data_IF_284630261238
#
_entry.id   IF_284630261238
#
_cell.length_a   1.000
_cell.length_b   1.000
_cell.length_c   1.000
_cell.angle_alpha   90.00
_cell.angle_beta   90.00
_cell.angle_gamma   90.00
#
_symmetry.space_group_name_H-M   'P 1'
#
loop_
_entity.id
_entity.type
_entity.pdbx_description
1 polymer ?
#
# COMPACT_ATOMS: atom_id res chain seq x y z
N UNK A 1 12.49 39.56 25.68
CA UNK A 1 11.45 39.57 24.86
C UNK A 1 12.12 39.25 23.22
N UNK A 2 12.63 37.82 23.06
CA UNK A 2 13.46 37.32 22.17
C UNK A 2 12.80 37.16 20.84
N UNK A 3 12.73 37.79 19.91
CA UNK A 3 11.88 38.38 18.92
C UNK A 3 12.72 36.48 17.97
N UNK A 4 11.89 35.79 17.40
CA UNK A 4 12.43 34.91 16.65
C UNK A 4 12.65 35.43 15.55
N UNK A 5 14.13 35.47 15.32
CA UNK A 5 14.24 35.84 13.85
C UNK A 5 13.74 36.00 12.70
N UNK A 6 13.37 36.70 11.66
CA UNK A 6 12.34 36.81 11.01
C UNK A 6 13.31 35.91 9.80
N UNK A 7 13.60 34.62 9.40
CA UNK A 7 14.54 33.87 8.22
C UNK A 7 13.11 33.10 8.01
N UNK A 8 12.61 32.90 6.68
CA UNK A 8 12.04 31.94 6.50
C UNK A 8 12.57 31.02 6.63
N UNK A 9 11.87 30.37 7.33
CA UNK A 9 12.82 28.46 7.59
C UNK A 9 11.76 27.20 6.36
N UNK A 10 10.97 27.74 5.77
CA UNK A 10 9.98 26.99 5.04
C UNK A 10 11.02 26.43 3.66
N UNK A 11 11.63 27.53 2.81
CA UNK A 11 12.11 27.65 1.63
C UNK A 11 13.40 26.12 1.82
N UNK A 12 14.07 26.21 3.17
CA UNK A 12 15.23 25.41 3.70
C UNK A 12 14.66 24.18 4.25
N UNK A 13 13.28 23.86 3.92
CA UNK A 13 12.74 22.29 4.56
C UNK A 13 12.87 21.58 2.80
N UNK A 14 13.19 20.29 3.15
CA UNK A 14 12.75 19.54 1.75
C UNK A 14 11.21 18.89 1.60
N UNK A 15 10.46 18.83 2.88
CA UNK A 15 8.73 19.26 2.51
C UNK A 15 8.18 20.00 2.02
N UNK A 16 8.74 21.22 1.76
CA UNK A 16 7.93 22.25 1.62
C UNK A 16 7.53 22.44 0.73
N UNK A 17 5.94 21.88 0.65
CA UNK A 17 5.17 21.97 -0.45
C UNK A 17 5.36 22.99 -1.53
N UNK A 18 5.79 24.26 -1.20
CA UNK A 18 5.78 25.43 -2.34
C UNK A 18 7.00 25.52 -3.38
N UNK A 19 8.27 24.47 -2.83
CA UNK A 19 9.13 24.37 -3.29
C UNK A 19 9.41 23.95 -4.96
N UNK A 20 9.41 24.67 -6.14
CA UNK A 20 9.73 24.31 -7.27
C UNK A 20 9.91 22.84 -7.40
N UNK A 21 10.84 22.08 -6.82
CA UNK A 21 10.95 20.35 -7.32
C UNK A 21 10.04 19.74 -6.68
N UNK A 22 9.05 20.24 -5.53
CA UNK A 22 7.83 19.20 -5.42
C UNK A 22 7.04 19.61 -5.76
N UNK A 23 6.39 20.99 -6.50
CA UNK A 23 5.16 21.53 -7.28
C UNK A 23 5.56 20.61 -8.87
N UNK A 24 6.86 20.52 -9.30
CA UNK A 24 7.02 19.38 -9.90
C UNK A 24 6.61 18.66 -10.35
N UNK A 25 7.08 17.79 -9.14
CA UNK A 25 6.85 15.95 -9.00
C UNK A 25 5.25 15.98 -8.91
N UNK A 26 4.45 16.95 -8.24
CA UNK A 26 3.01 16.61 -8.18
C UNK A 26 2.21 16.92 -9.94
N UNK A 27 3.09 17.79 -10.36
CA UNK A 27 2.44 18.01 -11.65
C UNK A 27 2.93 16.56 -12.92
N UNK A 28 4.18 16.25 -12.53
CA UNK A 28 4.72 14.88 -12.99
C UNK A 28 3.57 13.97 -12.50
N UNK A 29 3.25 13.59 -11.50
CA UNK A 29 2.34 12.42 -10.77
C UNK A 29 0.87 12.59 -11.56
N UNK A 30 0.10 14.00 -11.39
CA UNK A 30 -1.03 14.20 -11.85
C UNK A 30 -1.45 13.86 -13.13
N UNK A 31 0.03 14.14 -13.67
CA UNK A 31 0.19 14.15 -15.85
C UNK A 31 0.21 12.44 -15.92
N UNK A 32 1.02 11.78 -15.24
CA UNK A 32 1.06 10.48 -15.47
C UNK A 32 0.05 9.39 -14.83
N UNK A 33 -0.72 9.95 -13.89
CA UNK A 33 -1.72 9.01 -13.32
C UNK A 33 -3.30 9.26 -14.17
N UNK A 34 -3.27 11.05 -15.14
CA UNK A 34 -3.91 11.27 -16.11
C UNK A 34 -3.66 10.03 -17.44
N UNK A 35 -2.74 10.18 -18.25
CA UNK A 35 -2.15 9.31 -19.00
C UNK A 35 -2.71 7.40 -18.67
N UNK A 36 -2.45 7.63 -17.61
CA UNK A 36 -2.55 5.85 -17.20
C UNK A 36 -4.21 5.90 -17.11
N UNK A 37 -4.88 6.51 -16.47
CA UNK A 37 -6.59 6.59 -16.95
C UNK A 37 -6.72 6.73 -18.25
N UNK A 38 -6.37 7.14 -19.01
CA UNK A 38 -7.11 7.60 -20.39
C UNK A 38 -6.41 6.20 -20.99
N UNK A 39 -5.52 5.55 -20.87
CA UNK A 39 -5.07 3.97 -21.51
C UNK A 39 -5.87 3.29 -20.77
N UNK A 40 -6.10 3.29 -19.87
CA UNK A 40 -6.84 1.64 -19.03
C UNK A 40 -8.73 1.84 -19.82
N UNK A 41 -8.94 3.05 -20.02
CA UNK A 41 -10.14 3.54 -20.59
C UNK A 41 -10.41 3.29 -21.65
N UNK A 42 -9.19 3.30 -23.08
CA UNK A 42 -9.25 2.91 -24.46
C UNK A 42 -8.65 1.64 -24.40
N UNK A 43 -8.28 1.04 -23.62
CA UNK A 43 -7.78 -0.76 -23.18
C UNK A 43 -9.68 -1.44 -22.91
N UNK A 44 -10.33 -0.86 -22.10
CA UNK A 44 -11.57 -1.39 -21.44
C UNK A 44 -12.32 -1.27 -23.27
N UNK A 45 -12.42 -0.06 -23.89
CA UNK A 45 -13.33 0.17 -24.81
C UNK A 45 -12.86 -0.52 -26.34
N UNK A 46 -11.62 -1.14 -26.25
CA UNK A 46 -10.83 -1.54 -27.49
C UNK A 46 -10.95 -3.46 -26.97
N UNK A 47 -11.51 -3.97 -25.63
CA UNK A 47 -11.90 -5.10 -25.65
C UNK A 47 -13.24 -5.38 -25.54
N UNK A 48 -14.10 -4.46 -25.52
CA UNK A 48 -15.98 -4.27 -25.59
C UNK A 48 -16.02 -4.32 -27.04
N UNK A 49 -15.23 -3.53 -27.67
CA UNK A 49 -15.53 -4.13 -28.97
C UNK A 49 -15.16 -4.93 -29.48
N UNK A 50 -13.94 -5.31 -29.35
CA UNK A 50 -13.47 -6.82 -29.28
C UNK A 50 -14.27 -8.15 -29.15
N UNK A 51 -14.64 -8.06 -28.10
CA UNK A 51 -15.89 -9.23 -27.45
C UNK A 51 -16.89 -8.72 -28.36
N UNK A 52 -17.55 -7.77 -28.30
CA UNK A 52 -18.64 -7.39 -29.70
C UNK A 52 -18.60 -8.15 -30.76
N UNK A 53 -17.69 -7.64 -31.45
CA UNK A 53 -17.36 -8.36 -32.42
C UNK A 53 -17.17 -9.97 -32.75
N UNK A 54 -16.39 -10.30 -31.74
CA UNK A 54 -16.22 -11.84 -31.84
C UNK A 54 -17.75 -12.60 -31.80
N UNK A 55 -18.66 -12.04 -30.64
CA UNK A 55 -19.95 -12.42 -31.06
C UNK A 55 -20.12 -12.42 -31.91
N UNK A 56 -20.76 -11.48 -32.85
CA UNK A 56 -21.40 -11.31 -33.72
C UNK A 56 -20.99 -12.41 -35.01
N UNK A 57 -19.49 -12.30 -34.67
CA UNK A 57 -18.74 -13.53 -35.41
C UNK A 57 -19.73 -15.22 -35.24
N UNK A 58 -19.65 -15.08 -33.94
CA UNK A 58 -19.89 -16.42 -33.35
C UNK A 58 -21.09 -16.90 -33.70
N UNK A 59 -22.27 -15.75 -33.80
CA UNK A 59 -23.38 -16.07 -34.15
C UNK A 59 -23.88 -16.15 -35.79
N UNK A 60 -23.13 -15.53 -36.69
CA UNK A 60 -22.56 -15.70 -37.84
C UNK A 60 -21.73 -17.17 -38.78
N UNK A 61 -21.67 -17.95 -37.94
CA UNK A 61 -20.90 -19.02 -37.61
C UNK A 61 -19.53 -18.44 -38.52
N UNK A 62 -18.95 -17.76 -38.47
CA UNK A 62 -17.51 -17.13 -39.11
C UNK A 62 -16.30 -17.85 -37.80
N UNK A 63 -15.08 -18.07 -38.53
CA UNK A 63 -14.27 -18.94 -37.44
C UNK A 63 -13.62 -17.47 -36.73
N UNK A 64 -13.51 -17.94 -35.32
CA UNK A 64 -13.17 -16.57 -34.24
C UNK A 64 -11.40 -16.41 -34.45
N UNK A 65 -10.86 -15.60 -34.74
CA UNK A 65 -9.63 -14.90 -34.94
C UNK A 65 -8.64 -15.27 -34.10
N UNK A 66 -9.00 -16.25 -32.78
CA UNK A 66 -7.99 -16.24 -32.11
C UNK A 66 -7.51 -18.38 -31.99
N UNK A 67 -7.25 -18.07 -33.44
CA UNK A 67 -7.09 -20.00 -33.37
C UNK A 67 -5.52 -19.64 -34.41
N UNK A 68 -4.84 -18.56 -34.60
CA UNK A 68 -3.80 -18.29 -35.15
C UNK A 68 -2.68 -18.48 -34.29
N UNK A 69 -2.64 -18.52 -32.86
CA UNK A 69 -1.41 -18.20 -32.16
C UNK A 69 -1.63 -18.60 -30.98
N UNK A 70 -1.21 -19.86 -30.34
CA UNK A 70 -1.25 -20.31 -28.81
C UNK A 70 -0.39 -21.89 -28.78
N UNK A 71 0.68 -21.80 -28.16
CA UNK A 71 1.27 -22.72 -27.87
C UNK A 71 0.78 -23.09 -26.40
N UNK A 72 0.11 -24.21 -26.73
CA UNK A 72 -0.39 -25.18 -25.49
C UNK A 72 0.44 -24.94 -23.90
N UNK A 73 -0.12 -25.28 -23.25
CA UNK A 73 -0.27 -25.82 -21.30
C UNK A 73 -1.42 -25.42 -20.97
N UNK A 74 -2.09 -26.51 -20.73
CA UNK A 74 -3.48 -26.48 -19.77
C UNK A 74 -3.63 -26.61 -18.20
N UNK A 75 -5.00 -26.91 -17.82
CA UNK A 75 -5.36 -25.94 -16.56
C UNK A 75 -5.38 -27.70 -15.53
N UNK A 76 -5.20 -27.11 -14.61
CA UNK A 76 -5.02 -27.71 -12.86
C UNK A 76 -4.51 -27.01 -11.76
N UNK A 77 -5.05 -26.69 -10.65
CA UNK A 77 -6.15 -27.34 -9.67
C UNK A 77 -5.98 -26.23 -8.50
N UNK A 78 -7.16 -26.07 -7.95
CA UNK A 78 -7.37 -25.91 -6.61
C UNK A 78 -6.93 -26.49 -5.24
N UNK A 79 -6.42 -25.64 -3.96
CA UNK A 79 -5.76 -26.70 -2.86
C UNK A 79 -4.25 -26.37 -2.69
N UNK A 80 -3.54 -25.78 -1.61
CA UNK A 80 -4.35 -25.93 0.09
C UNK A 80 -3.28 -24.44 0.57
N UNK A 81 -4.07 -23.96 1.84
CA UNK A 81 -4.03 -23.74 2.60
C UNK A 81 -2.42 -23.55 2.99
N UNK A 82 -1.74 -22.30 3.61
CA UNK A 82 -0.44 -21.66 4.28
C UNK A 82 0.17 -20.58 4.46
N UNK A 83 -0.65 -19.76 5.74
CA UNK A 83 -0.18 -18.61 6.35
C UNK A 83 1.85 -18.89 6.71
N UNK A 84 2.47 -17.98 5.66
CA UNK A 84 3.92 -18.26 6.38
C UNK A 84 4.05 -16.73 6.17
N UNK A 85 3.78 -16.77 7.19
CA UNK A 85 4.57 -15.12 7.88
C UNK A 85 6.10 -15.72 8.48
N UNK A 86 6.93 -15.79 6.73
CA UNK A 86 8.09 -15.71 7.01
C UNK A 86 9.12 -14.54 6.38
N UNK A 87 8.72 -13.35 7.63
CA UNK A 87 9.75 -12.70 7.66
C UNK A 87 9.77 -12.19 8.90
N UNK A 88 9.81 -13.02 9.70
CA UNK A 88 9.98 -13.47 11.26
C UNK A 88 8.85 -12.34 12.21
N UNK A 89 7.81 -11.86 12.04
CA UNK A 89 7.47 -10.74 12.91
C UNK A 89 6.22 -11.29 13.14
N UNK A 90 5.96 -11.55 14.32
CA UNK A 90 4.68 -12.50 15.29
C UNK A 90 3.92 -11.11 15.36
N UNK A 91 2.83 -11.70 15.06
CA UNK A 91 1.64 -10.19 14.76
C UNK A 91 1.10 -10.74 16.41
N UNK A 92 1.20 -9.99 17.61
CA UNK A 92 0.76 -10.26 18.54
C UNK A 92 -0.67 -9.74 18.63
N UNK A 93 -1.07 -8.98 17.55
CA UNK A 93 -2.21 -8.81 17.64
C UNK A 93 -3.68 -9.60 17.25
N UNK A 94 -2.94 -10.50 16.15
CA UNK A 94 -3.94 -11.44 15.69
C UNK A 94 -4.65 -12.47 16.38
N UNK A 95 -5.93 -12.08 17.30
CA UNK A 95 -6.77 -13.34 17.89
C UNK A 95 -7.00 -12.00 19.48
N UNK A 96 -6.19 -10.32 19.43
CA UNK A 96 -7.31 -9.90 20.42
C UNK A 96 -8.24 -8.89 19.58
N UNK A 97 -8.89 -9.25 20.04
CA UNK A 97 -10.47 -8.61 19.38
C UNK A 97 -10.90 -8.20 21.22
N UNK A 98 -10.21 -7.48 21.87
CA UNK A 98 -10.51 -6.69 22.97
C UNK A 98 -10.39 -5.14 23.13
N UNK A 99 -10.61 -4.63 22.73
CA UNK A 99 -10.85 -3.29 23.27
C UNK A 99 -12.02 -2.60 23.60
N UNK A 100 -12.35 -2.58 24.83
CA UNK A 100 -13.52 -1.67 25.38
C UNK A 100 -12.62 -1.19 25.95
N UNK A 101 -12.51 0.41 25.70
CA UNK A 101 -12.08 1.58 26.46
C UNK A 101 -12.69 1.20 28.28
N UNK A 102 -11.64 1.01 29.35
CA UNK A 102 -11.21 1.91 30.03
C UNK A 102 -11.49 0.42 31.68
N UNK A 103 -10.64 0.81 32.47
CA UNK A 103 -10.56 0.10 33.37
C UNK A 103 -9.37 -0.53 34.43
N UNK A 104 -8.88 0.60 34.95
CA UNK A 104 -8.23 0.43 36.39
C UNK A 104 -7.86 -0.62 37.53
N UNK A 105 -6.48 -0.56 37.57
CA UNK A 105 -5.69 -1.52 39.17
C UNK A 105 -4.99 -1.91 39.18
N UNK A 106 -3.41 -1.57 39.26
CA UNK A 106 -3.05 -1.96 40.39
C UNK A 106 -2.88 -3.87 41.12
N UNK A 107 -1.79 -4.10 41.25
CA UNK A 107 -1.33 -4.44 42.68
C UNK A 107 0.25 -4.86 42.25
N UNK A 108 0.84 -5.03 43.82
CA UNK A 108 2.27 -5.05 44.16
C UNK A 108 3.00 -6.28 44.50
N UNK A 109 4.53 -6.25 44.34
CA UNK A 109 4.92 -7.48 45.13
C UNK A 109 6.65 -6.98 44.99
N UNK A 110 7.13 -6.63 45.97
CA UNK A 110 8.52 -6.15 46.32
C UNK A 110 9.32 -8.05 46.41
N UNK A 111 10.66 -7.05 46.37
CA UNK A 111 11.82 -7.58 46.82
C UNK A 111 12.70 -6.89 47.46
N UNK A 112 12.92 -7.19 48.49
CA UNK A 112 14.49 -6.40 49.52
C UNK A 112 15.57 -7.10 48.58
N UNK A 113 16.97 -6.55 48.82
CA UNK A 113 18.00 -6.28 49.61
C UNK A 113 18.89 -5.56 49.36
N UNK A 114 19.27 -4.62 50.39
CA UNK A 114 20.60 -4.88 50.66
C UNK A 114 22.02 -3.28 49.66
N UNK A 115 22.16 -2.31 50.33
CA UNK A 115 22.81 -1.88 50.78
C UNK A 115 24.37 -1.78 49.95
N UNK A 116 25.04 -1.08 49.41
CA UNK A 116 26.35 -0.48 50.79
C UNK A 116 26.70 0.68 49.74
N UNK A 117 26.86 2.17 50.31
CA UNK A 117 28.07 3.16 50.32
C UNK A 117 28.48 3.89 49.17
N UNK A 118 27.88 5.23 49.57
CA UNK A 118 28.84 6.11 49.06
C UNK A 118 29.25 6.67 48.74
N UNK A 119 28.35 7.92 47.64
CA UNK A 119 28.68 9.25 48.08
C UNK A 119 30.10 10.25 47.51
N UNK A 120 30.09 11.09 46.95
CA UNK A 120 30.85 12.38 47.04
C UNK A 120 31.04 12.61 45.44
N UNK A 121 31.47 13.21 44.70
CA UNK A 121 31.26 14.81 45.00
C UNK A 121 30.68 15.40 44.10
#
# INVERSE_FOLDING_TARGET
>A
MGGHGGLNILPQKRWNVYNYENREKVRRDEEAAAKEEQLKQEQARRRDAEFRLERLRALRGLPSRTNEEAPDSGPSSVQDEQATSDSGHINLFEGLKVFPFGGEGEDKGEKERSDDRKKGQ
#
